data_IF_003102634675
#
_entry.id   IF_003102634675
#
_cell.length_a   1.000
_cell.length_b   1.000
_cell.length_c   1.000
_cell.angle_alpha   90.00
_cell.angle_beta   90.00
_cell.angle_gamma   90.00
#
_symmetry.space_group_name_H-M   'P 1'
#
loop_
_entity.id
_entity.type
_entity.pdbx_description
1 polymer ?
#
# COMPACT_ATOMS: atom_id res chain seq x y z
N UNK A 1 -38.57 31.48 49.35
CA UNK A 1 -38.22 31.42 47.79
C UNK A 1 -37.11 30.41 47.82
N UNK A 2 -37.48 29.24 47.17
CA UNK A 2 -36.04 28.47 46.71
C UNK A 2 -35.45 29.04 44.79
N UNK A 3 -34.05 28.79 45.57
CA UNK A 3 -33.36 29.03 43.96
C UNK A 3 -32.25 27.27 43.67
N UNK A 4 -32.10 26.60 43.21
CA UNK A 4 -31.01 25.63 42.72
C UNK A 4 -30.46 26.21 41.42
N UNK A 5 -29.27 26.20 41.56
CA UNK A 5 -28.51 26.66 40.06
C UNK A 5 -29.19 25.80 39.09
N UNK A 6 -29.44 25.75 37.46
CA UNK A 6 -30.09 25.34 36.59
C UNK A 6 -28.76 24.07 36.01
N UNK A 7 -29.58 22.76 36.19
CA UNK A 7 -28.66 21.68 35.50
C UNK A 7 -28.58 21.87 33.82
N UNK A 8 -28.01 22.09 33.47
CA UNK A 8 -27.56 22.06 31.82
C UNK A 8 -27.48 20.85 31.29
N UNK A 9 -28.82 19.94 30.99
CA UNK A 9 -28.83 19.23 30.18
C UNK A 9 -28.97 19.82 28.63
N UNK A 10 -27.33 19.24 28.18
CA UNK A 10 -27.57 19.49 26.91
C UNK A 10 -27.94 18.38 25.89
N UNK A 11 -29.33 18.33 25.32
CA UNK A 11 -29.73 17.53 24.22
C UNK A 11 -29.20 16.65 23.45
N UNK A 12 -28.34 15.23 23.55
CA UNK A 12 -27.77 14.88 22.13
C UNK A 12 -29.48 14.66 21.23
N UNK A 13 -29.05 15.47 20.46
CA UNK A 13 -29.56 15.76 18.81
C UNK A 13 -28.83 16.40 18.07
N UNK A 14 -28.34 15.30 17.20
CA UNK A 14 -27.43 15.81 15.81
C UNK A 14 -27.37 14.38 15.65
N UNK A 15 -28.25 13.51 14.53
CA UNK A 15 -27.78 12.44 13.76
C UNK A 15 -27.01 12.99 12.60
N UNK A 16 -25.60 12.85 13.02
CA UNK A 16 -24.57 12.89 12.14
C UNK A 16 -24.56 11.72 11.25
N UNK A 17 -25.44 11.22 10.33
CA UNK A 17 -25.47 10.51 9.08
C UNK A 17 -23.94 10.84 8.38
N UNK A 18 -23.31 9.51 9.02
CA UNK A 18 -21.97 9.50 7.78
C UNK A 18 -22.96 9.24 6.84
N UNK A 19 -22.91 9.87 5.62
CA UNK A 19 -23.22 9.47 4.46
C UNK A 19 -22.61 9.86 3.68
N UNK A 20 -22.57 8.23 2.91
CA UNK A 20 -21.53 7.51 1.40
C UNK A 20 -20.69 6.90 2.12
N UNK A 21 -20.74 5.30 1.78
CA UNK A 21 -19.89 4.75 1.38
C UNK A 21 -18.58 5.34 0.61
N UNK A 22 -17.37 5.80 1.90
CA UNK A 22 -16.52 6.37 1.39
C UNK A 22 -15.61 5.16 1.19
N UNK A 23 -15.36 4.56 -0.12
CA UNK A 23 -14.55 3.80 -0.35
C UNK A 23 -12.99 4.30 -0.32
N UNK A 24 -12.45 3.16 0.47
CA UNK A 24 -11.32 3.79 1.20
C UNK A 24 -9.87 3.95 -0.27
N UNK A 25 -9.69 5.38 0.24
CA UNK A 25 -8.71 5.84 -0.78
C UNK A 25 -7.44 4.88 -0.76
N UNK A 26 -6.89 5.27 -1.96
CA UNK A 26 -5.37 4.94 -2.18
C UNK A 26 -4.21 4.92 -1.40
N UNK A 27 -4.24 6.67 -0.52
CA UNK A 27 -3.23 6.52 0.50
C UNK A 27 -3.67 6.13 1.53
N UNK A 28 -5.25 5.90 2.02
CA UNK A 28 -5.48 4.99 3.48
C UNK A 28 -5.41 3.57 3.75
N UNK A 29 -5.46 2.85 2.11
CA UNK A 29 -5.42 1.85 1.77
C UNK A 29 -3.78 1.47 1.72
N UNK A 30 -2.60 2.26 1.43
CA UNK A 30 -1.50 2.08 1.13
C UNK A 30 -0.89 2.26 2.58
N UNK A 31 -1.17 3.50 3.52
CA UNK A 31 -0.55 3.70 4.51
C UNK A 31 -1.04 2.62 5.52
N UNK A 32 -2.31 1.84 5.75
CA UNK A 32 -2.04 0.50 6.43
C UNK A 32 -1.66 -0.42 5.98
N UNK A 33 -2.08 -0.69 5.02
CA UNK A 33 -0.46 -2.46 4.27
C UNK A 33 0.63 -1.56 4.45
N UNK A 34 1.07 -0.80 4.59
CA UNK A 34 2.36 -0.61 4.64
C UNK A 34 3.21 -0.61 6.35
N UNK A 35 2.22 -0.14 7.41
CA UNK A 35 2.01 -0.18 8.36
C UNK A 35 2.05 -1.69 8.61
N UNK A 36 1.48 -2.81 8.39
CA UNK A 36 0.92 -4.17 8.75
C UNK A 36 2.12 -4.33 8.29
N UNK A 37 2.84 -4.36 6.85
CA UNK A 37 3.72 -5.04 6.94
C UNK A 37 5.19 -4.96 7.31
N UNK A 38 5.37 -3.41 8.25
CA UNK A 38 6.27 -2.89 8.95
C UNK A 38 6.19 -3.78 10.30
N UNK A 39 5.00 -3.83 10.89
CA UNK A 39 4.47 -4.31 12.07
C UNK A 39 5.23 -6.01 12.36
N UNK A 40 4.45 -6.69 10.99
CA UNK A 40 5.18 -8.11 10.54
C UNK A 40 6.73 -8.33 10.33
N UNK A 41 7.33 -7.16 10.36
CA UNK A 41 9.17 -7.00 10.41
C UNK A 41 8.97 -6.94 8.66
N UNK A 42 8.07 -7.79 7.93
CA UNK A 42 8.78 -7.94 6.73
C UNK A 42 9.13 -7.06 5.83
N UNK A 43 9.15 -5.62 5.95
CA UNK A 43 10.38 -4.73 5.61
C UNK A 43 11.27 -4.41 5.49
N UNK A 44 11.98 -4.91 6.57
CA UNK A 44 13.46 -5.54 7.23
C UNK A 44 13.54 -7.05 6.25
N UNK A 45 13.04 -7.48 5.95
CA UNK A 45 13.17 -9.16 5.38
C UNK A 45 12.76 -9.10 3.81
N UNK A 46 11.89 -8.26 3.39
CA UNK A 46 11.41 -8.54 1.91
C UNK A 46 11.76 -7.05 1.07
N UNK A 47 12.03 -7.14 -0.16
CA UNK A 47 11.71 -5.79 -1.36
C UNK A 47 10.81 -5.37 -1.34
N UNK A 48 10.21 -4.66 -0.15
CA UNK A 48 8.57 -3.76 0.28
C UNK A 48 9.49 -2.48 0.63
N UNK A 49 8.68 -1.17 0.26
CA UNK A 49 9.06 0.14 0.98
C UNK A 49 8.34 -0.04 2.47
N UNK A 50 9.55 0.57 3.21
CA UNK A 50 9.14 0.57 4.65
C UNK A 50 8.77 1.86 5.00
N UNK A 51 7.34 2.46 5.55
CA UNK A 51 7.06 3.78 5.81
C UNK A 51 7.72 4.18 7.04
N UNK A 52 8.14 5.67 6.57
CA UNK A 52 8.84 6.17 6.99
C UNK A 52 8.24 7.09 8.60
N UNK A 53 7.04 7.99 7.55
CA UNK A 53 6.25 8.95 8.34
C UNK A 53 5.15 9.26 7.05
N UNK A 54 4.27 10.24 7.56
CA UNK A 54 3.31 11.10 7.16
C UNK A 54 3.34 12.28 6.73
N UNK A 55 2.83 12.99 5.54
CA UNK A 55 2.97 14.10 5.58
C UNK A 55 1.81 15.04 6.20
N UNK A 56 1.90 15.73 6.95
CA UNK A 56 0.32 16.59 7.16
C UNK A 56 0.49 17.68 7.14
N UNK A 57 -0.69 18.77 6.47
CA UNK A 57 -0.88 20.07 6.41
C UNK A 57 -2.64 20.67 7.33
N UNK A 58 -1.93 20.84 8.13
CA UNK A 58 -2.97 21.29 9.10
C UNK A 58 -3.37 19.91 9.84
N UNK A 59 -4.85 19.55 9.77
CA UNK A 59 -5.72 18.59 10.23
C UNK A 59 -5.64 17.22 9.45
N UNK A 60 -4.99 17.61 7.94
CA UNK A 60 -5.15 16.54 7.26
C UNK A 60 -4.01 16.08 6.26
N UNK A 61 -3.94 14.60 6.35
CA UNK A 61 -2.66 13.93 5.61
C UNK A 61 -2.50 13.34 4.48
N UNK A 62 -1.55 14.02 4.07
CA UNK A 62 -1.78 14.82 2.24
C UNK A 62 -0.95 13.59 1.95
N UNK A 63 -0.28 12.74 2.32
CA UNK A 63 0.36 11.95 1.47
C UNK A 63 1.91 11.39 2.75
N UNK A 64 2.79 10.08 2.28
CA UNK A 64 3.62 9.30 2.64
C UNK A 64 4.71 9.42 2.76
N UNK A 65 5.71 9.27 3.89
CA UNK A 65 7.09 9.11 2.89
C UNK A 65 7.37 7.08 3.27
N UNK A 66 8.14 7.16 2.12
CA UNK A 66 8.22 5.45 2.13
C UNK A 66 10.00 5.26 1.63
N UNK A 67 10.77 4.52 2.01
CA UNK A 67 11.82 4.02 1.09
C UNK A 67 12.20 4.25 -0.11
N UNK A 68 13.24 5.56 -0.30
CA UNK A 68 13.77 5.62 -1.52
C UNK A 68 14.42 4.31 -2.24
N UNK A 69 13.76 3.67 -3.21
CA UNK A 69 14.39 2.55 -4.19
C UNK A 69 14.85 3.18 -4.99
N UNK A 70 16.87 3.08 -4.92
CA UNK A 70 17.34 4.20 -5.53
C UNK A 70 17.66 2.95 -7.75
N UNK A 71 17.43 3.24 -8.50
CA UNK A 71 17.35 2.84 -9.81
C UNK A 71 18.36 3.63 -10.92
N UNK A 72 18.26 3.15 -11.69
CA UNK A 72 19.07 3.55 -13.27
C UNK A 72 18.33 5.01 -13.43
N UNK A 73 17.37 5.27 -13.36
CA UNK A 73 16.60 6.34 -13.67
C UNK A 73 15.31 6.21 -12.43
N UNK A 74 15.06 7.66 -12.33
CA UNK A 74 13.33 7.84 -11.73
C UNK A 74 12.35 7.45 -12.65
N UNK A 75 11.60 6.63 -11.61
CA UNK A 75 10.58 5.87 -11.97
C UNK A 75 10.72 4.49 -12.66
N UNK A 76 12.00 4.20 -13.05
CA UNK A 76 12.30 2.36 -13.82
C UNK A 76 11.53 1.36 -12.99
N UNK A 77 11.03 0.78 -13.92
CA UNK A 77 10.08 -0.60 -13.76
C UNK A 77 10.39 -1.82 -14.70
N UNK A 78 9.86 -2.71 -14.38
CA UNK A 78 9.95 -4.11 -15.35
C UNK A 78 9.84 -3.88 -16.50
N UNK A 79 8.86 -2.66 -16.71
CA UNK A 79 8.40 -2.70 -18.42
C UNK A 79 9.45 -1.28 -18.70
N UNK A 80 10.70 -1.18 -18.46
CA UNK A 80 11.42 0.25 -18.42
C UNK A 80 12.10 -0.02 -19.79
N UNK A 81 12.51 0.39 -20.86
CA UNK A 81 13.30 -0.41 -22.08
C UNK A 81 14.84 -0.44 -21.61
N UNK A 82 15.38 -1.53 -21.76
CA UNK A 82 16.53 -1.92 -20.98
C UNK A 82 16.18 -3.07 -20.51
N UNK A 83 15.48 -2.91 -19.31
CA UNK A 83 15.16 -3.92 -18.33
C UNK A 83 14.29 -4.91 -18.74
N UNK A 84 13.04 -4.90 -19.74
CA UNK A 84 12.47 -5.43 -20.36
C UNK A 84 13.20 -6.76 -20.96
N UNK A 85 14.40 -6.54 -21.67
CA UNK A 85 15.18 -6.91 -22.35
C UNK A 85 16.46 -8.07 -22.05
N UNK A 86 16.50 -7.94 -20.37
CA UNK A 86 17.57 -8.20 -19.17
C UNK A 86 17.06 -9.97 -18.85
N UNK A 87 16.79 -10.62 -20.30
CA UNK A 87 15.53 -12.34 -20.06
C UNK A 87 16.67 -12.97 -18.80
N UNK A 88 18.25 -12.63 -19.12
CA UNK A 88 18.62 -13.67 -17.47
C UNK A 88 18.70 -13.49 -16.39
N UNK A 89 17.81 -12.41 -15.98
CA UNK A 89 17.27 -11.81 -14.65
C UNK A 89 15.80 -11.70 -14.85
N UNK A 90 15.02 -12.29 -15.80
CA UNK A 90 13.41 -12.79 -15.46
C UNK A 90 13.05 -13.82 -14.00
N UNK A 91 14.22 -14.15 -14.31
CA UNK A 91 13.74 -15.74 -13.18
C UNK A 91 14.05 -15.72 -11.76
N UNK A 92 15.21 -14.42 -12.14
CA UNK A 92 15.44 -14.02 -10.29
C UNK A 92 14.54 -12.87 -10.20
N UNK A 93 13.79 -12.08 -10.75
CA UNK A 93 12.60 -10.89 -10.72
C UNK A 93 11.48 -11.82 -10.16
N UNK A 94 11.45 -13.21 -11.07
CA UNK A 94 10.61 -13.97 -10.66
C UNK A 94 10.38 -14.44 -8.71
N UNK A 95 11.36 -15.19 -8.81
CA UNK A 95 11.55 -15.17 -7.39
C UNK A 95 11.71 -14.45 -6.53
N UNK A 96 11.98 -13.33 -6.40
CA UNK A 96 11.98 -12.59 -5.48
C UNK A 96 10.31 -11.89 -5.47
N UNK A 97 9.89 -11.34 -6.27
CA UNK A 97 8.23 -11.28 -6.16
C UNK A 97 7.46 -12.65 -5.51
N UNK A 98 7.54 -13.48 -6.14
CA UNK A 98 7.26 -14.43 -5.61
C UNK A 98 7.50 -14.90 -3.75
N UNK A 99 8.28 -14.98 -3.86
CA UNK A 99 9.23 -15.15 -2.04
C UNK A 99 8.10 -13.61 -1.55
N UNK A 100 8.54 -12.97 -1.88
CA UNK A 100 7.45 -11.62 -1.74
C UNK A 100 6.43 -11.65 -1.05
N UNK A 101 5.54 -11.94 -2.35
CA UNK A 101 4.23 -12.34 -2.40
C UNK A 101 3.59 -13.53 -1.16
N UNK A 102 3.96 -14.38 -1.44
CA UNK A 102 3.91 -15.83 -0.36
C UNK A 102 4.35 -15.29 0.92
N UNK A 103 4.84 -14.78 1.64
CA UNK A 103 5.64 -14.05 2.87
C UNK A 103 4.37 -12.72 2.96
N UNK A 104 3.65 -12.21 2.26
CA UNK A 104 2.65 -11.36 2.82
C UNK A 104 1.58 -11.64 3.06
N UNK A 105 1.06 -13.05 2.00
CA UNK A 105 0.18 -13.63 2.11
C UNK A 105 0.16 -14.62 3.80
N UNK A 106 1.18 -15.32 4.14
CA UNK A 106 1.18 -16.19 5.16
C UNK A 106 1.03 -15.09 6.14
N UNK A 107 1.08 -13.52 5.93
CA UNK A 107 0.56 -12.55 7.43
C UNK A 107 -1.00 -12.13 7.11
N UNK A 108 -1.16 -12.67 6.09
CA UNK A 108 -2.89 -11.94 5.48
C UNK A 108 -2.97 -10.79 4.76
N UNK A 109 -1.73 -10.38 4.47
CA UNK A 109 -1.54 -9.27 4.02
C UNK A 109 -1.68 -9.23 2.15
N UNK A 110 -2.41 -8.80 1.53
CA UNK A 110 -2.78 -8.94 -0.08
C UNK A 110 -2.19 -7.27 -0.52
N UNK A 111 -0.95 -7.64 -1.75
CA UNK A 111 -0.75 -6.91 -2.45
C UNK A 111 -1.54 -5.76 -3.13
N UNK A 112 -2.43 -6.25 -4.12
CA UNK A 112 -3.77 -5.75 -4.49
C UNK A 112 -3.68 -5.32 -5.89
N UNK A 113 -2.25 -5.04 -6.08
CA UNK A 113 -2.19 -3.73 -7.64
C UNK A 113 -0.85 -4.63 -7.95
N UNK A 114 -1.10 -6.09 -8.72
CA UNK A 114 -0.05 -6.48 -9.21
C UNK A 114 0.56 -6.39 -10.83
N UNK A 115 1.24 -5.61 -11.30
CA UNK A 115 1.69 -5.47 -12.69
C UNK A 115 3.23 -5.00 -12.69
N UNK A 116 3.10 -4.85 -13.63
CA UNK A 116 5.05 -4.72 -14.34
C UNK A 116 5.62 -3.43 -14.04
N UNK A 117 4.57 -2.60 -13.63
CA UNK A 117 4.96 -0.99 -13.63
C UNK A 117 4.71 -0.71 -12.33
N UNK A 118 4.13 -1.57 -11.63
CA UNK A 118 4.22 -1.57 -9.69
C UNK A 118 5.52 -2.52 -9.34
N UNK A 119 6.20 -2.86 -10.09
CA UNK A 119 7.87 -3.60 -9.53
C UNK A 119 9.08 -2.75 -10.01
N UNK A 120 9.50 -2.13 -8.72
CA UNK A 120 10.82 -1.48 -8.96
C UNK A 120 12.13 -2.44 -9.14
N UNK A 121 13.05 -1.50 -10.01
CA UNK A 121 14.24 -2.75 -10.28
C UNK A 121 15.47 -1.48 -9.84
N UNK A 122 16.23 -1.94 -8.86
CA UNK A 122 17.04 -1.28 -7.93
C UNK A 122 18.65 -1.09 -8.66
N UNK A 123 19.81 -0.48 -8.16
CA UNK A 123 20.87 -0.76 -8.46
C UNK A 123 21.77 -1.81 -8.45
N UNK A 124 21.45 -2.91 -7.73
CA UNK A 124 21.58 -3.74 -7.50
C UNK A 124 20.77 -4.91 -8.55
N UNK A 125 20.03 -4.46 -9.54
CA UNK A 125 19.15 -5.01 -10.22
C UNK A 125 18.20 -6.23 -9.38
N UNK A 126 17.43 -5.85 -8.37
CA UNK A 126 16.70 -6.77 -7.69
C UNK A 126 15.21 -6.31 -7.62
N UNK A 127 14.16 -6.92 -7.69
CA UNK A 127 12.79 -6.72 -7.56
C UNK A 127 12.45 -6.21 -6.62
N UNK A 128 12.05 -5.01 -6.47
CA UNK A 128 10.91 -4.76 -5.35
C UNK A 128 9.47 -4.73 -5.86
N UNK A 129 8.63 -5.05 -5.22
CA UNK A 129 7.37 -4.90 -4.57
C UNK A 129 6.99 -3.57 -4.30
N UNK A 130 6.32 -2.74 -5.03
CA UNK A 130 5.70 -1.36 -5.00
C UNK A 130 4.78 -1.07 -5.09
N UNK A 131 3.55 0.10 -4.60
CA UNK A 131 2.69 0.76 -4.42
C UNK A 131 1.52 -0.35 -3.91
N UNK A 132 1.45 -0.15 -2.99
CA UNK A 132 0.00 -0.84 -1.96
C UNK A 132 -0.91 -0.15 -1.96
N UNK A 133 -1.25 0.72 -2.42
CA UNK A 133 -2.61 1.59 -2.64
C UNK A 133 -3.72 1.47 -3.34
N UNK A 134 -3.06 0.36 -4.67
CA UNK A 134 -4.18 -0.05 -5.50
C UNK A 134 -4.68 -0.96 -5.04
N UNK A 135 -6.10 -1.34 -5.91
CA UNK A 135 -6.99 -1.97 -5.56
C UNK A 135 -7.64 -3.42 -6.22
N UNK A 136 -6.98 -2.78 -7.75
CA UNK A 136 -6.85 -4.39 -8.57
C UNK A 136 -6.52 -3.35 -10.25
N UNK A 137 -5.86 -4.17 -10.89
CA UNK A 137 -5.17 -3.95 -12.34
C UNK A 137 -6.29 -5.00 -13.03
N UNK A 138 -7.54 -4.73 -13.33
CA UNK A 138 -8.22 -5.78 -14.57
C UNK A 138 -7.80 -6.29 -16.19
N UNK A 139 -6.47 -5.96 -16.08
CA UNK A 139 -5.77 -6.25 -17.65
C UNK A 139 -5.05 -7.42 -17.23
N UNK A 140 -4.68 -7.62 -15.69
CA UNK A 140 -3.01 -8.56 -15.58
C UNK A 140 -4.25 -9.24 -14.03
N UNK A 141 -5.17 -9.09 -13.99
CA UNK A 141 -5.64 -9.83 -12.38
C UNK A 141 -7.26 -10.02 -12.63
N UNK A 142 -7.62 -11.31 -12.71
CA UNK A 142 -8.87 -11.35 -13.12
C UNK A 142 -10.21 -10.45 -11.84
N UNK A 143 -11.04 -10.00 -11.89
CA UNK A 143 -11.48 -9.37 -10.75
C UNK A 143 -12.41 -9.98 -10.01
N UNK A 144 -12.78 -11.33 -10.17
CA UNK A 144 -12.97 -12.55 -9.31
C UNK A 144 -12.18 -12.88 -8.28
N UNK A 145 -10.81 -12.74 -8.68
CA UNK A 145 -9.93 -12.69 -7.68
C UNK A 145 -8.90 -11.41 -6.84
N UNK A 146 -9.61 -10.42 -7.26
CA UNK A 146 -9.46 -8.86 -6.59
C UNK A 146 -9.52 -9.16 -4.77
N UNK A 147 -8.41 -8.84 -4.85
CA UNK A 147 -7.85 -8.02 -3.23
C UNK A 147 -8.17 -10.12 -2.66
N UNK A 148 -7.60 -11.11 -3.31
CA UNK A 148 -7.53 -12.42 -2.75
C UNK A 148 -5.91 -13.13 -2.96
N UNK A 149 -5.52 -13.71 -2.22
CA UNK A 149 -4.14 -14.36 -2.00
C UNK A 149 -3.67 -14.90 -3.62
N UNK A 150 -5.06 -15.21 -4.18
CA UNK A 150 -4.82 -15.51 -5.84
C UNK A 150 -4.91 -14.44 -6.31
N UNK A 151 -5.29 -13.38 -6.31
CA UNK A 151 -5.44 -12.09 -7.42
C UNK A 151 -3.87 -11.54 -7.14
N UNK A 152 -3.04 -11.38 -5.90
CA UNK A 152 -1.62 -10.71 -5.52
C UNK A 152 -1.73 -10.49 -4.14
#
# INVERSE_FOLDING_TARGET
MQNSPPTLRCAASGSRVLPMDMRETELERGLRILTRIDEAGLSARRRVPRLQGVVVSGEVTIGMLMTLITSASIRSHLQSPGLQDRHELHKQWEEQLTATIQELHVHGIVWGDVHPMNVAIDEEMQAWAIDFGGMNNAEFVDDKKRKTTEGG
#
